data_IF_254580499666
#
_entry.id   IF_254580499666
#
_cell.length_a   1.000
_cell.length_b   1.000
_cell.length_c   1.000
_cell.angle_alpha   90.00
_cell.angle_beta   90.00
_cell.angle_gamma   90.00
#
_symmetry.space_group_name_H-M   'P 1'
#
loop_
_entity.id
_entity.type
_entity.pdbx_description
1 polymer ?
#
# COMPACT_ATOMS: atom_id res chain seq x y z
N UNK A 1 -12.52 -6.57 0.77
CA UNK A 1 -11.07 -6.50 2.04
C UNK A 1 -11.65 -6.10 3.17
N UNK A 2 -11.87 -7.37 4.47
CA UNK A 2 -11.95 -6.24 5.96
C UNK A 2 -11.50 -5.31 5.99
N UNK A 3 -11.63 -4.37 6.55
CA UNK A 3 -11.67 -2.89 7.01
C UNK A 3 -10.48 -2.29 7.96
N UNK A 4 -10.56 -3.48 8.98
CA UNK A 4 -9.36 -3.35 9.86
C UNK A 4 -7.99 -3.48 9.52
N UNK A 5 -8.08 -3.85 8.21
CA UNK A 5 -6.81 -4.25 7.24
C UNK A 5 -6.49 -3.29 6.18
N UNK A 6 -7.62 -2.51 5.95
CA UNK A 6 -7.72 -1.48 4.36
C UNK A 6 -6.71 -0.30 5.10
N UNK A 7 -5.72 0.35 4.39
CA UNK A 7 -5.30 1.60 4.56
C UNK A 7 -5.67 1.95 6.01
N UNK A 8 -4.81 1.29 6.97
CA UNK A 8 -5.67 1.48 8.34
C UNK A 8 -3.98 2.69 8.75
N UNK A 9 -3.68 3.28 8.03
CA UNK A 9 -2.73 4.80 8.54
C UNK A 9 -2.80 5.46 7.80
N UNK A 10 -3.73 5.08 7.24
CA UNK A 10 -4.79 7.02 6.21
C UNK A 10 -3.89 5.95 4.52
N UNK A 11 -4.42 6.82 3.63
CA UNK A 11 -3.75 7.06 2.05
C UNK A 11 -3.65 8.30 1.63
N UNK A 12 -4.40 7.87 0.26
CA UNK A 12 -3.96 9.49 -0.61
C UNK A 12 -4.67 10.68 -0.42
N UNK A 13 -5.82 10.25 0.20
CA UNK A 13 -7.04 11.51 0.81
C UNK A 13 -6.24 12.06 1.81
N UNK A 14 -5.81 11.42 2.71
CA UNK A 14 -5.20 11.94 3.80
C UNK A 14 -3.72 12.37 3.88
N UNK A 15 -2.95 11.96 2.91
CA UNK A 15 -1.37 12.53 2.95
C UNK A 15 -1.50 13.45 1.99
N UNK A 16 -1.79 12.67 0.62
CA UNK A 16 -1.46 13.20 -0.86
C UNK A 16 -1.23 12.54 -2.00
N UNK A 17 -1.58 12.21 -3.21
CA UNK A 17 -1.69 11.59 -4.29
C UNK A 17 -0.29 12.22 -5.29
N UNK A 18 0.49 11.95 -5.20
CA UNK A 18 2.54 12.81 -5.99
C UNK A 18 2.07 11.78 -6.60
N UNK A 19 1.89 12.28 -7.95
CA UNK A 19 1.68 11.52 -9.51
C UNK A 19 2.84 10.79 -9.47
N UNK A 20 3.06 9.47 -10.40
CA UNK A 20 4.50 8.44 -10.37
C UNK A 20 5.18 7.78 -8.83
N UNK A 21 4.77 9.30 -7.47
CA UNK A 21 5.63 8.63 -6.65
C UNK A 21 4.46 8.02 -5.28
N UNK A 22 3.43 7.89 -6.14
CA UNK A 22 2.36 7.29 -5.00
C UNK A 22 2.70 5.67 -4.90
N UNK A 23 2.74 4.98 -5.86
CA UNK A 23 2.87 3.21 -5.70
C UNK A 23 4.18 3.29 -5.14
N UNK A 24 5.45 3.89 -5.06
CA UNK A 24 6.79 3.97 -4.31
C UNK A 24 6.03 3.96 -2.59
N UNK A 25 5.75 5.13 -1.75
CA UNK A 25 4.86 5.43 -1.05
C UNK A 25 4.07 4.68 -0.30
N UNK A 26 3.12 3.79 -0.98
CA UNK A 26 2.58 2.50 -0.69
C UNK A 26 3.30 1.76 -0.64
N UNK A 27 4.09 1.33 -0.65
CA UNK A 27 4.37 0.02 -1.06
C UNK A 27 5.76 0.28 -0.13
N UNK A 28 6.76 1.58 0.61
CA UNK A 28 7.25 1.97 1.75
C UNK A 28 6.31 1.56 2.96
N UNK A 29 4.97 2.09 2.96
CA UNK A 29 3.96 2.00 3.90
C UNK A 29 3.67 0.64 4.41
N UNK A 30 3.53 -0.20 3.50
CA UNK A 30 3.27 -1.73 3.65
C UNK A 30 4.34 -2.25 3.95
N UNK A 31 5.61 -2.12 3.69
CA UNK A 31 6.73 -3.01 4.18
C UNK A 31 6.98 -2.15 5.95
N UNK A 32 6.81 -1.13 5.92
CA UNK A 32 7.07 -0.84 7.63
C UNK A 32 5.95 -0.82 8.65
N UNK A 33 4.76 -1.35 7.97
CA UNK A 33 3.19 -1.57 8.71
C UNK A 33 3.62 -2.94 8.85
N UNK A 34 4.16 -4.02 7.92
CA UNK A 34 4.21 -5.65 8.30
C UNK A 34 5.48 -5.74 9.28
N UNK A 35 6.42 -4.84 9.25
CA UNK A 35 7.44 -4.86 9.86
C UNK A 35 6.87 -4.33 11.51
N UNK A 36 6.30 -3.42 11.86
CA UNK A 36 5.67 -2.85 12.99
C UNK A 36 4.55 -3.99 13.64
N UNK A 37 4.09 -4.53 12.70
CA UNK A 37 2.53 -5.59 13.57
C UNK A 37 3.39 -6.87 13.43
N UNK A 38 4.35 -7.29 13.03
CA UNK A 38 5.02 -8.50 12.84
C UNK A 38 4.19 -9.37 11.65
N UNK A 39 3.72 -8.79 11.01
CA UNK A 39 2.88 -9.64 9.33
C UNK A 39 3.40 -10.15 8.84
N UNK A 40 3.64 -10.91 8.24
CA UNK A 40 3.89 -12.05 6.88
C UNK A 40 3.53 -11.17 5.59
N UNK A 41 2.30 -10.75 5.21
CA UNK A 41 2.14 -10.35 3.68
C UNK A 41 1.05 -9.05 4.00
N UNK A 42 1.61 -8.45 3.11
CA UNK A 42 1.13 -7.22 2.44
C UNK A 42 0.44 -6.85 0.81
N UNK A 43 -0.60 -6.60 0.38
CA UNK A 43 -1.03 -6.60 -1.01
C UNK A 43 -1.31 -4.48 -0.96
N UNK A 44 -0.39 -4.24 -1.69
CA UNK A 44 -0.81 -2.79 -2.69
C UNK A 44 -1.53 -2.94 -3.77
N UNK A 45 -2.25 -2.03 -4.33
CA UNK A 45 -2.91 -1.62 -5.46
C UNK A 45 -3.09 0.06 -5.62
N UNK A 46 -3.06 0.19 -7.25
CA UNK A 46 -3.64 1.53 -7.70
C UNK A 46 -4.21 1.54 -8.50
N UNK A 47 -5.27 2.29 -8.84
CA UNK A 47 -5.92 2.57 -10.29
C UNK A 47 -4.87 3.64 -11.27
N UNK A 48 -5.04 3.63 -12.45
CA UNK A 48 -4.03 4.38 -13.13
C UNK A 48 -5.17 4.68 -14.40
N UNK A 49 -4.95 6.08 -15.14
CA UNK A 49 -5.32 6.57 -15.87
C UNK A 49 -5.68 5.67 -17.11
N UNK A 50 -6.84 5.88 -18.23
CA UNK A 50 -7.12 5.18 -19.31
C UNK A 50 -7.64 3.50 -18.59
N UNK A 51 -7.88 3.25 -17.45
CA UNK A 51 -8.80 2.03 -17.35
C UNK A 51 -7.47 0.89 -17.12
N UNK A 52 -6.26 1.21 -16.43
CA UNK A 52 -5.28 0.78 -16.35
C UNK A 52 -5.20 -0.01 -14.68
N UNK A 53 -4.69 -0.91 -14.14
CA UNK A 53 -4.41 -0.91 -13.21
C UNK A 53 -3.06 -1.81 -12.60
N UNK A 54 -2.45 -1.66 -11.34
CA UNK A 54 -0.89 -2.16 -11.07
C UNK A 54 -1.39 -2.80 -9.59
N UNK A 55 -1.23 -3.89 -9.08
CA UNK A 55 -0.98 -4.81 -7.89
C UNK A 55 0.20 -5.67 -7.77
N UNK A 56 0.14 -5.46 -6.18
CA UNK A 56 2.08 -6.11 -5.84
C UNK A 56 1.79 -6.72 -3.97
N UNK A 57 2.33 -7.95 -4.21
CA UNK A 57 2.37 -8.13 -2.87
C UNK A 57 3.68 -8.73 -2.57
N UNK A 58 3.97 -8.00 -1.41
CA UNK A 58 5.50 -8.34 -0.47
C UNK A 58 5.20 -9.14 0.91
N UNK A 59 6.18 -10.03 1.07
CA UNK A 59 6.36 -10.56 1.79
C UNK A 59 7.60 -9.92 3.40
N UNK A 60 7.43 -9.98 4.21
CA UNK A 60 8.20 -9.87 5.14
C UNK A 60 9.49 -10.88 5.55
N UNK A 61 10.35 -9.98 5.06
CA UNK A 61 11.77 -11.10 5.26
C UNK A 61 12.29 -10.87 7.09
N UNK A 62 12.35 -11.75 7.42
CA UNK A 62 12.44 -11.71 8.79
C UNK A 62 13.38 -12.26 9.22
#
# INVERSE_FOLDING_TARGET
>A
IPRDKLNRQGGAIALSHPLAASGARITAHLLHTLRAEGKRYGLGSACIGGGQGIALIVEAIN
#
